data_IF_514930595446
#
_entry.id   IF_514930595446
#
_cell.length_a   1.000
_cell.length_b   1.000
_cell.length_c   1.000
_cell.angle_alpha   90.00
_cell.angle_beta   90.00
_cell.angle_gamma   90.00
#
_symmetry.space_group_name_H-M   'P 1'
#
loop_
_entity.id
_entity.type
_entity.pdbx_description
1 polymer ?
#
# COMPACT_ATOMS: atom_id res chain seq x y z
N UNK A 1 21.27 20.49 14.78
CA UNK A 1 20.00 19.57 14.86
C UNK A 1 20.97 18.18 15.43
N UNK A 2 21.41 17.63 16.44
CA UNK A 2 21.96 16.29 16.70
C UNK A 2 21.24 15.18 16.28
N UNK A 3 21.44 14.62 15.06
CA UNK A 3 20.40 12.96 15.25
C UNK A 3 20.92 12.15 16.11
N UNK A 4 19.71 12.25 16.76
CA UNK A 4 20.13 10.92 18.15
C UNK A 4 20.58 9.82 17.76
N UNK A 5 21.10 8.86 17.66
CA UNK A 5 21.78 7.64 17.60
C UNK A 5 21.15 6.77 17.30
N UNK A 6 20.37 6.32 16.20
CA UNK A 6 19.01 5.33 16.42
C UNK A 6 20.44 3.49 16.49
N UNK A 7 19.51 3.36 17.46
CA UNK A 7 20.34 1.82 17.91
C UNK A 7 20.21 0.47 17.25
N UNK A 8 19.00 0.87 16.48
CA UNK A 8 18.55 -0.27 15.90
C UNK A 8 18.76 -0.09 14.13
N UNK A 9 18.11 -1.28 13.03
CA UNK A 9 18.14 -1.35 11.93
C UNK A 9 17.25 -0.32 11.11
N UNK A 10 17.25 0.49 10.34
CA UNK A 10 16.26 1.45 9.66
C UNK A 10 15.87 0.47 8.38
N UNK A 11 14.24 0.59 8.37
CA UNK A 11 13.58 -0.30 7.45
C UNK A 11 12.71 1.01 6.62
N UNK A 12 12.72 1.04 5.24
CA UNK A 12 11.65 2.10 4.28
C UNK A 12 11.10 1.22 4.17
N UNK A 13 9.83 1.81 4.33
CA UNK A 13 8.46 0.89 3.86
C UNK A 13 7.89 1.71 2.55
N UNK A 14 7.61 0.96 1.45
CA UNK A 14 7.23 1.77 0.14
C UNK A 14 6.31 0.75 -0.19
N UNK A 15 5.21 1.37 -0.64
CA UNK A 15 3.65 0.54 -0.80
C UNK A 15 3.35 1.34 -2.27
N UNK A 16 2.67 0.50 -3.37
CA UNK A 16 2.12 1.25 -4.51
C UNK A 16 0.56 0.04 -4.72
N UNK A 17 0.11 0.63 -5.75
CA UNK A 17 -1.41 -0.44 -5.82
C UNK A 17 -1.15 -1.02 -6.59
N UNK A 18 -0.51 -0.87 -7.61
CA UNK A 18 -0.49 -1.70 -8.93
C UNK A 18 0.84 -1.46 -9.22
N UNK A 19 1.74 -2.60 -10.23
CA UNK A 19 2.90 -2.73 -10.63
C UNK A 19 3.07 -1.64 -11.58
N UNK A 20 2.28 -0.78 -11.91
CA UNK A 20 2.25 0.16 -12.89
C UNK A 20 2.43 1.08 -12.34
N UNK A 21 2.60 1.56 -11.51
CA UNK A 21 2.72 2.82 -10.20
C UNK A 21 4.27 3.00 -10.08
N UNK A 22 5.06 4.09 -9.72
CA UNK A 22 6.31 3.85 -9.84
C UNK A 22 6.22 4.16 -7.47
N UNK A 23 7.60 3.28 -7.47
CA UNK A 23 7.76 3.35 -5.51
C UNK A 23 9.38 4.65 -5.59
N UNK A 24 9.93 4.85 -7.26
CA UNK A 24 10.63 6.01 -7.07
C UNK A 24 11.00 7.10 -6.12
N UNK A 25 9.60 7.67 -6.06
CA UNK A 25 9.57 9.25 -5.51
C UNK A 25 9.39 8.62 -3.86
N UNK A 26 8.91 7.77 -3.34
CA UNK A 26 8.74 7.35 -2.04
C UNK A 26 10.40 6.24 -1.57
N UNK A 27 10.51 5.96 -2.35
CA UNK A 27 12.42 5.66 -2.28
C UNK A 27 13.13 6.72 -1.73
N UNK A 28 13.51 7.59 -2.91
CA UNK A 28 13.98 9.01 -2.74
C UNK A 28 13.99 9.53 -1.91
N UNK A 29 12.56 10.19 -1.23
CA UNK A 29 12.14 10.43 0.15
C UNK A 29 12.72 9.89 1.39
N UNK A 30 12.51 8.58 1.29
CA UNK A 30 13.18 8.25 2.20
C UNK A 30 14.64 8.08 2.51
N UNK A 31 15.44 7.36 1.22
CA UNK A 31 16.63 7.72 1.43
C UNK A 31 17.63 9.06 1.64
N UNK A 32 16.79 10.30 1.28
CA UNK A 32 17.17 11.44 1.46
C UNK A 32 17.31 11.63 2.55
N UNK A 33 16.07 11.53 3.77
CA UNK A 33 16.23 11.55 5.24
C UNK A 33 17.32 10.37 5.71
N UNK A 34 17.02 8.73 5.41
CA UNK A 34 17.76 7.91 5.62
C UNK A 34 18.29 6.77 4.54
N UNK A 35 19.63 7.41 4.77
CA UNK A 35 20.47 6.75 3.25
C UNK A 35 20.75 5.35 3.55
N UNK A 36 20.49 5.07 5.03
CA UNK A 36 21.09 3.76 5.62
C UNK A 36 19.77 2.68 5.72
N UNK A 37 18.74 2.85 5.28
CA UNK A 37 17.80 2.76 5.23
C UNK A 37 17.47 1.27 4.56
N UNK A 38 16.66 0.05 4.84
CA UNK A 38 16.60 -0.88 3.94
C UNK A 38 15.44 -0.77 3.40
N UNK A 39 15.21 -0.70 2.00
CA UNK A 39 14.04 -0.27 1.58
C UNK A 39 13.08 -1.23 1.11
N UNK A 40 12.04 -1.84 1.99
CA UNK A 40 10.93 -2.80 2.12
C UNK A 40 9.96 -2.75 0.94
N UNK A 41 10.10 -2.93 -0.31
CA UNK A 41 8.94 -2.85 -1.54
C UNK A 41 7.78 -3.47 -1.68
N UNK A 42 6.30 -3.37 -1.42
CA UNK A 42 4.89 -3.91 -1.30
C UNK A 42 4.13 -4.01 -2.60
N UNK A 43 3.78 -4.39 -3.33
CA UNK A 43 2.88 -4.32 -4.29
C UNK A 43 0.91 -4.83 -3.66
N UNK A 44 0.20 -3.62 -3.15
CA UNK A 44 -0.70 -4.20 -2.64
C UNK A 44 -2.06 -3.20 -2.59
N UNK A 45 -3.13 -3.65 -3.38
CA UNK A 45 -4.44 -2.90 -3.65
C UNK A 45 -5.41 -2.62 -2.67
N UNK A 46 -5.08 -4.05 -1.66
CA UNK A 46 -6.23 -3.85 -0.54
C UNK A 46 -6.26 -2.72 0.36
N UNK A 47 -7.19 -2.45 1.17
CA UNK A 47 -7.12 -1.82 2.42
C UNK A 47 -6.79 -2.40 3.66
N UNK A 48 -7.06 -3.80 4.00
CA UNK A 48 -6.78 -4.61 5.32
C UNK A 48 -5.27 -4.87 5.09
N UNK A 49 -4.75 -4.53 6.36
CA UNK A 49 -3.72 -4.67 6.70
C UNK A 49 -3.41 -6.24 6.63
N UNK A 50 -3.89 -7.23 6.69
CA UNK A 50 -3.49 -8.74 6.70
C UNK A 50 -3.38 -9.25 5.41
N UNK A 51 -3.58 -8.55 4.36
CA UNK A 51 -2.88 -9.08 2.76
C UNK A 51 -1.32 -8.57 2.66
N UNK A 52 -1.04 -7.61 3.45
CA UNK A 52 0.49 -7.17 3.37
C UNK A 52 1.46 -8.09 3.31
N UNK A 53 1.80 -8.75 2.42
CA UNK A 53 2.61 -9.92 3.30
C UNK A 53 4.32 -9.38 3.45
N UNK A 54 4.97 -8.56 3.06
CA UNK A 54 6.28 -8.02 3.28
C UNK A 54 6.16 -6.98 4.34
N UNK A 55 5.27 -6.41 4.52
CA UNK A 55 5.22 -5.49 5.94
C UNK A 55 4.57 -6.31 7.05
N UNK A 56 4.06 -7.52 6.68
CA UNK A 56 3.78 -8.87 8.11
C UNK A 56 4.85 -9.53 8.14
N UNK A 57 5.74 -9.97 7.14
CA UNK A 57 6.73 -10.29 7.38
C UNK A 57 8.13 -9.52 8.06
N UNK A 58 7.95 -8.10 7.71
CA UNK A 58 9.31 -7.01 8.55
C UNK A 58 9.00 -7.42 9.86
N UNK A 59 7.57 -6.80 9.79
CA UNK A 59 7.16 -7.03 11.53
C UNK A 59 7.30 -7.78 12.86
N UNK A 60 7.39 -9.15 12.33
CA UNK A 60 7.95 -10.47 12.58
C UNK A 60 9.32 -10.40 12.63
N UNK A 61 10.20 -9.66 12.14
CA UNK A 61 11.27 -9.78 12.22
C UNK A 61 12.03 -8.60 12.93
N UNK A 62 11.22 -7.32 13.45
CA UNK A 62 11.92 -6.31 14.03
C UNK A 62 12.07 -6.53 15.24
N UNK A 63 13.14 -5.97 16.01
CA UNK A 63 13.52 -6.14 17.39
C UNK A 63 13.98 -4.67 17.88
N UNK A 64 13.36 -4.94 19.29
CA UNK A 64 13.50 -3.72 20.34
C UNK A 64 14.25 -2.42 19.99
N UNK A 65 13.80 -1.21 19.41
CA UNK A 65 15.53 -0.54 18.85
C UNK A 65 15.32 0.06 17.61
N UNK A 66 14.24 -1.01 16.72
CA UNK A 66 14.78 -0.86 15.22
C UNK A 66 13.40 0.44 14.85
N UNK A 67 13.86 1.12 13.49
CA UNK A 67 13.26 1.73 12.94
C UNK A 67 12.02 1.46 11.67
N UNK A 68 10.98 1.67 12.10
CA UNK A 68 10.51 2.04 10.38
C UNK A 68 9.99 3.18 10.03
N UNK A 69 10.53 3.50 8.79
CA UNK A 69 10.50 4.98 7.87
C UNK A 69 9.21 4.80 6.96
N UNK A 70 7.79 5.81 7.03
CA UNK A 70 7.30 5.74 6.31
C UNK A 70 6.92 6.94 5.27
N UNK A 71 6.68 7.18 3.79
CA UNK A 71 6.61 8.17 3.12
C UNK A 71 5.28 9.27 4.04
N UNK A 72 4.29 8.15 4.67
CA UNK A 72 3.07 9.00 4.99
C UNK A 72 2.48 7.84 5.54
N UNK A 73 1.37 8.35 6.83
CA UNK A 73 0.56 7.48 7.21
C UNK A 73 -0.27 6.44 6.21
N UNK A 74 -0.74 7.07 5.30
CA UNK A 74 -1.51 6.27 3.73
C UNK A 74 -0.56 4.75 3.76
N UNK A 75 0.31 5.16 3.74
CA UNK A 75 1.60 3.71 3.44
C UNK A 75 1.38 2.92 4.49
N UNK A 76 1.37 3.20 5.86
CA UNK A 76 0.86 2.05 6.97
C UNK A 76 -0.39 1.32 6.81
N UNK A 77 -1.15 2.39 6.80
CA UNK A 77 -2.67 1.95 6.86
C UNK A 77 -3.59 3.11 6.09
N UNK A 78 -4.62 2.39 5.76
CA UNK A 78 -5.82 2.97 4.88
C UNK A 78 -7.27 2.93 5.54
N UNK A 79 -6.79 2.15 6.64
CA UNK A 79 -8.21 1.74 7.61
C UNK A 79 -7.61 2.46 9.09
N UNK A 80 -8.27 3.67 9.45
CA UNK A 80 -7.85 4.47 10.38
C UNK A 80 -7.91 3.16 11.45
N UNK A 81 -8.64 2.61 12.10
CA UNK A 81 -8.74 2.00 13.30
C UNK A 81 -7.53 0.42 13.18
N UNK A 82 -7.50 0.47 12.00
CA UNK A 82 -6.63 -0.80 12.27
C UNK A 82 -5.16 -0.28 11.95
N UNK A 83 -5.16 1.04 11.72
CA UNK A 83 -4.06 1.91 11.57
C UNK A 83 -3.23 2.17 12.90
N UNK A 84 -4.22 2.33 13.83
CA UNK A 84 -4.01 3.25 15.23
C UNK A 84 -3.79 1.47 15.98
N UNK A 85 -4.01 0.68 15.76
CA UNK A 85 -3.87 -0.35 16.68
C UNK A 85 -2.26 -0.99 16.27
N UNK A 86 -2.55 -1.03 15.24
CA UNK A 86 -0.70 -1.86 14.50
C UNK A 86 0.39 -1.05 15.26
N UNK A 87 -0.28 0.79 14.98
CA UNK A 87 0.86 1.73 15.83
C UNK A 87 0.81 1.53 17.16
N UNK A 88 0.13 1.58 18.23
CA UNK A 88 0.07 1.12 19.00
C UNK A 88 1.12 -0.33 19.25
N UNK A 89 1.06 -1.29 18.82
CA UNK A 89 1.48 -3.12 19.05
C UNK A 89 3.19 -2.76 18.76
N UNK A 90 3.19 -1.96 18.11
CA UNK A 90 4.34 -1.55 17.10
C UNK A 90 5.31 -0.72 18.18
N UNK A 91 4.76 0.43 19.00
CA UNK A 91 5.55 1.26 20.37
C UNK A 91 5.74 0.81 21.42
N UNK A 92 4.60 -0.02 21.90
CA UNK A 92 4.91 -1.22 23.07
C UNK A 92 5.66 -2.20 22.80
N UNK A 93 6.10 -2.68 21.64
CA UNK A 93 7.26 -3.50 21.06
C UNK A 93 8.68 -3.07 21.00
N UNK A 94 8.39 -1.39 21.26
CA UNK A 94 9.61 -0.53 21.77
C UNK A 94 10.25 -0.48 20.56
N UNK A 95 9.53 -0.60 18.86
CA UNK A 95 9.55 -0.27 17.55
C UNK A 95 9.40 1.39 17.57
N UNK A 96 10.42 1.82 16.45
CA UNK A 96 10.54 3.26 16.32
C UNK A 96 9.33 3.37 14.91
N UNK A 97 8.73 4.44 14.91
CA UNK A 97 7.86 4.34 14.07
C UNK A 97 7.84 6.35 13.57
N UNK A 98 8.60 6.20 11.93
CA UNK A 98 8.75 7.73 11.65
C UNK A 98 7.75 7.41 10.70
N UNK A 99 6.92 9.14 10.21
CA UNK A 99 6.26 9.38 8.83
C UNK A 99 6.71 10.86 8.54
N UNK A 100 7.18 11.14 7.43
CA UNK A 100 7.82 11.71 6.69
C UNK A 100 7.05 12.64 6.62
N UNK A 101 6.34 12.75 6.35
CA UNK A 101 4.73 13.99 6.13
C UNK A 101 4.31 14.38 7.57
N UNK A 102 4.40 13.06 8.42
CA UNK A 102 3.37 13.35 9.39
C UNK A 102 4.24 13.52 10.80
N UNK A 103 5.45 13.68 10.83
CA UNK A 103 6.55 14.09 11.96
C UNK A 103 5.39 14.20 13.36
N UNK A 104 4.69 14.46 13.32
CA UNK A 104 3.27 14.87 14.89
C UNK A 104 3.69 14.00 15.17
N UNK A 105 3.12 12.53 14.39
CA UNK A 105 2.63 11.23 15.00
C UNK A 105 4.05 10.09 14.68
N UNK A 106 5.10 10.84 15.09
CA UNK A 106 6.54 10.11 15.47
C UNK A 106 6.67 9.07 16.39
N UNK A 107 6.86 7.88 16.52
CA UNK A 107 7.03 7.85 17.95
C UNK A 107 7.85 8.72 18.99
N UNK A 108 8.94 8.69 18.47
CA UNK A 108 9.64 10.01 19.18
C UNK A 108 9.06 11.00 19.91
N UNK A 109 8.39 11.69 18.85
CA UNK A 109 7.54 12.72 19.89
C UNK A 109 6.84 12.51 20.23
N UNK A 110 5.48 11.37 20.01
CA UNK A 110 4.47 10.42 21.36
C UNK A 110 5.95 10.45 22.46
N UNK A 111 6.37 9.75 22.64
CA UNK A 111 7.65 9.69 23.69
C UNK A 111 7.97 10.99 24.45
N UNK A 112 8.05 11.59 23.69
CA UNK A 112 8.37 12.77 24.40
C UNK A 112 7.79 13.68 25.19
N UNK A 113 6.08 13.50 24.31
CA UNK A 113 4.75 14.22 24.87
C UNK A 113 4.90 13.24 26.53
N UNK A 114 4.90 11.87 26.79
CA UNK A 114 4.94 10.82 28.04
C UNK A 114 6.10 11.52 28.64
N UNK A 115 7.14 11.16 28.02
CA UNK A 115 8.23 11.97 28.76
C UNK A 115 8.34 13.56 29.79
N UNK A 116 7.84 14.56 28.95
CA UNK A 116 7.86 15.37 29.29
C UNK A 116 6.37 15.96 29.97
N UNK A 117 6.07 15.17 30.38
CA UNK A 117 4.75 15.74 31.65
C UNK A 117 5.21 16.35 32.61
N UNK A 118 3.99 17.05 33.54
CA UNK A 118 4.85 18.00 34.11
C UNK A 118 5.41 17.55 35.42
N UNK A 119 6.87 17.47 36.10
CA UNK A 119 7.34 16.70 37.15
C UNK A 119 6.72 17.27 38.13
N UNK A 120 6.36 15.59 38.99
CA UNK A 120 5.59 15.54 40.36
C UNK A 120 6.23 16.23 41.35
N UNK A 121 5.78 17.05 42.68
CA UNK A 121 6.49 18.14 43.58
C UNK A 121 7.09 17.17 44.70
N UNK A 122 6.27 16.07 44.70
CA UNK A 122 5.80 15.48 46.09
C UNK A 122 5.01 15.90 47.47
N UNK A 123 4.06 17.14 46.53
CA UNK A 123 3.05 17.87 47.00
C UNK A 123 1.58 17.44 47.07
N UNK A 124 0.70 17.55 47.92
CA UNK A 124 -0.65 17.02 47.42
C UNK A 124 -1.34 17.82 45.70
N UNK A 125 -0.47 18.95 45.51
CA UNK A 125 -0.71 19.21 44.03
C UNK A 125 -0.30 18.37 43.07
N UNK A 126 0.30 16.90 43.20
CA UNK A 126 0.39 16.04 42.60
C UNK A 126 -0.28 15.24 42.09
N UNK A 127 -1.73 15.06 42.43
CA UNK A 127 -2.78 14.45 42.53
C UNK A 127 -3.73 15.32 41.10
N UNK A 128 -3.41 16.70 40.88
CA UNK A 128 -3.99 17.39 39.63
C UNK A 128 -3.16 17.23 38.83
N UNK A 129 -1.37 17.34 39.02
CA UNK A 129 -0.46 17.07 38.07
C UNK A 129 -0.75 15.82 37.43
N UNK A 130 -1.13 14.57 38.17
CA UNK A 130 -1.09 13.15 37.70
C UNK A 130 -2.17 13.55 36.48
N UNK A 131 -3.53 14.27 36.70
CA UNK A 131 -4.72 13.78 36.03
C UNK A 131 -3.95 15.30 34.62
N UNK A 132 -3.24 16.24 34.57
CA UNK A 132 -2.98 16.26 33.48
C UNK A 132 -1.72 16.07 32.90
N UNK A 133 -1.21 15.17 33.49
CA UNK A 133 -0.29 14.08 32.30
C UNK A 133 -0.83 12.95 31.63
N UNK A 134 -2.40 12.59 32.20
CA UNK A 134 -2.79 11.50 31.67
C UNK A 134 -3.89 12.28 30.97
N UNK A 135 -4.27 13.36 31.23
CA UNK A 135 -4.85 14.26 29.79
C UNK A 135 -3.81 14.73 28.64
N UNK A 136 -2.65 14.86 29.05
CA UNK A 136 -1.76 15.10 27.79
C UNK A 136 -1.23 13.81 27.14
N UNK A 137 -1.23 13.05 27.97
CA UNK A 137 -0.97 11.39 27.08
C UNK A 137 -2.65 11.08 26.26
N UNK A 138 -3.88 11.46 26.71
CA UNK A 138 -4.79 10.98 26.17
C UNK A 138 -4.56 12.11 24.43
N UNK A 139 -4.59 13.23 24.62
CA UNK A 139 -4.42 13.79 23.16
C UNK A 139 -3.24 13.76 22.59
N UNK A 140 -2.43 13.72 22.95
CA UNK A 140 -1.54 12.47 22.28
C UNK A 140 -1.61 11.56 21.40
N UNK A 141 -2.59 10.50 22.20
CA UNK A 141 -3.03 9.08 21.09
C UNK A 141 -4.41 9.81 20.24
N UNK A 142 -5.08 10.90 20.67
CA UNK A 142 -6.18 11.59 19.87
C UNK A 142 -5.50 12.24 18.63
N UNK A 143 -4.45 12.53 18.47
CA UNK A 143 -3.23 13.11 17.68
C UNK A 143 -2.95 12.33 16.47
N UNK A 144 -2.79 10.79 16.90
CA UNK A 144 -2.54 10.11 15.80
C UNK A 144 -3.80 9.15 15.59
N UNK A 145 -4.84 9.11 16.48
CA UNK A 145 -6.16 8.90 15.59
C UNK A 145 -6.50 9.67 14.58
N UNK A 146 -6.01 10.68 14.70
CA UNK A 146 -7.02 11.52 13.58
C UNK A 146 -6.03 11.95 12.54
N UNK A 147 -4.47 11.44 12.74
CA UNK A 147 -3.95 11.33 11.30
C UNK A 147 -4.42 9.85 10.43
N UNK A 148 -4.60 9.10 11.18
CA UNK A 148 -5.27 7.84 10.02
C UNK A 148 -6.47 8.41 10.14
N UNK A 149 -7.24 8.55 10.27
CA UNK A 149 -8.71 8.78 10.34
C UNK A 149 -8.47 10.08 8.99
N UNK A 150 -7.80 10.93 9.12
CA UNK A 150 -7.82 12.30 7.97
C UNK A 150 -7.11 11.72 6.60
N UNK A 151 -6.11 10.31 6.87
CA UNK A 151 -5.47 9.86 5.52
C UNK A 151 -6.57 8.69 4.83
N UNK A 152 -7.64 8.46 6.15
CA UNK A 152 -8.90 7.38 5.82
C UNK A 152 -9.81 8.42 4.78
N UNK A 153 -10.03 9.36 5.27
CA UNK A 153 -11.06 10.20 4.63
C UNK A 153 -10.37 10.84 2.88
N UNK A 154 -9.12 10.93 2.85
CA UNK A 154 -8.89 11.46 1.86
C UNK A 154 -9.04 10.07 0.69
N UNK A 155 -8.82 9.21 0.99
CA UNK A 155 -8.96 8.03 -0.24
C UNK A 155 -10.43 7.80 -0.10
N UNK A 156 -11.50 8.03 0.19
CA UNK A 156 -12.87 8.31 0.44
C UNK A 156 -13.20 9.25 -0.23
N UNK A 157 -12.49 10.87 -0.08
CA UNK A 157 -12.76 11.61 -0.78
C UNK A 157 -12.58 11.34 -2.42
N UNK A 158 -11.21 11.26 -2.60
CA UNK A 158 -10.64 10.64 -4.16
C UNK A 158 -11.64 9.51 -4.70
N UNK A 159 -12.20 8.72 -4.05
CA UNK A 159 -13.21 7.85 -4.70
C UNK A 159 -14.43 8.30 -5.24
N UNK A 160 -15.13 9.37 -3.72
CA UNK A 160 -16.33 9.98 -4.26
C UNK A 160 -16.06 10.76 -5.32
N UNK A 161 -15.09 11.70 -5.54
CA UNK A 161 -14.81 12.50 -6.56
C UNK A 161 -14.48 11.74 -7.84
N UNK A 162 -13.86 10.89 -7.99
CA UNK A 162 -13.92 9.66 -9.32
C UNK A 162 -15.27 9.28 -9.38
N UNK A 163 -16.53 8.83 -8.94
CA UNK A 163 -17.79 8.79 -9.39
C UNK A 163 -18.24 9.97 -10.20
N UNK A 164 -18.35 11.03 -9.17
CA UNK A 164 -19.13 12.23 -9.41
C UNK A 164 -18.25 12.72 -10.87
N UNK A 165 -16.68 12.39 -11.02
CA UNK A 165 -16.72 13.11 -12.36
C UNK A 165 -16.96 12.35 -13.41
N UNK A 166 -16.82 10.55 -13.29
CA UNK A 166 -17.61 9.74 -13.87
C UNK A 166 -19.07 10.01 -14.55
N UNK A 167 -20.23 10.31 -13.63
CA UNK A 167 -21.49 10.54 -13.47
C UNK A 167 -21.44 12.27 -14.60
N UNK A 168 -20.50 12.51 -14.07
CA UNK A 168 -20.50 14.30 -14.57
C UNK A 168 -20.29 13.76 -16.61
N UNK A 169 -19.51 12.94 -16.74
CA UNK A 169 -18.97 12.43 -18.07
C UNK A 169 -20.34 11.94 -18.74
N UNK A 170 -20.90 10.89 -17.80
CA UNK A 170 -21.71 10.52 -18.32
C UNK A 170 -23.32 11.43 -19.00
N UNK A 171 -23.29 12.35 -17.85
CA UNK A 171 -24.61 13.20 -18.13
C UNK A 171 -23.94 14.14 -19.72
N UNK A 172 -22.98 14.15 -19.62
CA UNK A 172 -22.28 15.33 -20.81
C UNK A 172 -22.35 14.37 -21.75
N UNK A 173 -22.54 13.39 -22.05
CA UNK A 173 -22.43 12.70 -23.17
C UNK A 173 -21.22 11.77 -23.77
N UNK A 174 -20.24 11.81 -22.62
CA UNK A 174 -19.25 11.03 -23.16
C UNK A 174 -19.27 9.82 -22.56
N UNK A 175 -18.55 9.01 -24.16
CA UNK A 175 -18.28 7.35 -23.93
C UNK A 175 -17.39 7.31 -22.53
N UNK A 176 -17.83 6.59 -21.44
CA UNK A 176 -16.80 5.51 -20.75
C UNK A 176 -16.72 4.34 -20.66
N UNK A 177 -15.31 3.87 -20.88
CA UNK A 177 -15.01 2.60 -21.18
C UNK A 177 -14.65 2.32 -22.73
N UNK A 178 -14.61 1.17 -23.38
CA UNK A 178 -14.42 0.42 -24.09
C UNK A 178 -15.86 0.86 -24.82
N UNK A 179 -15.67 1.02 -26.23
CA UNK A 179 -17.10 1.41 -27.02
C UNK A 179 -17.71 -0.07 -27.19
N UNK A 180 -18.82 -0.30 -27.34
CA UNK A 180 -19.75 -1.58 -27.92
C UNK A 180 -18.78 -1.81 -29.13
N UNK A 181 -18.92 -3.21 -28.72
CA UNK A 181 -18.54 -3.77 -30.19
C UNK A 181 -16.16 -4.23 -30.59
N UNK A 182 -15.99 -3.05 -29.64
CA UNK A 182 -14.74 -2.99 -29.60
C UNK A 182 -13.91 -4.00 -28.92
N UNK A 183 -13.06 -5.01 -29.70
CA UNK A 183 -12.77 -5.82 -28.88
C UNK A 183 -11.21 -5.68 -28.26
N UNK A 184 -11.01 -6.10 -26.93
CA UNK A 184 -9.74 -5.72 -26.41
C UNK A 184 -8.73 -6.78 -26.61
N UNK A 185 -7.44 -6.23 -27.19
CA UNK A 185 -6.49 -7.09 -27.43
C UNK A 185 -5.04 -6.99 -26.59
N UNK A 186 -5.17 -7.71 -25.84
CA UNK A 186 -4.24 -7.55 -24.96
C UNK A 186 -2.59 -8.17 -25.07
N UNK A 187 -1.56 -8.43 -24.78
CA UNK A 187 -0.22 -8.35 -25.09
C UNK A 187 -0.63 -10.17 -24.82
N UNK A 188 -0.80 -10.81 -24.08
CA UNK A 188 -1.43 -12.24 -24.20
C UNK A 188 -1.98 -12.82 -24.95
N UNK A 189 -3.32 -12.09 -25.39
CA UNK A 189 -4.69 -12.63 -26.53
C UNK A 189 -3.17 -13.00 -27.69
N UNK A 190 -2.21 -11.79 -27.87
CA UNK A 190 -1.45 -11.69 -28.87
C UNK A 190 -0.51 -13.33 -28.84
N UNK A 191 0.27 -13.36 -27.76
CA UNK A 191 1.16 -14.22 -27.90
C UNK A 191 0.49 -15.42 -27.52
N UNK A 192 -0.86 -15.82 -27.39
CA UNK A 192 -1.60 -16.94 -27.66
C UNK A 192 -1.86 -17.52 -28.94
N UNK A 193 -2.52 -16.33 -29.53
CA UNK A 193 -2.30 -16.59 -30.90
C UNK A 193 -1.34 -16.92 -31.70
N UNK A 194 -0.69 -16.45 -31.83
CA UNK A 194 0.58 -16.67 -32.00
C UNK A 194 1.25 -18.07 -31.98
N UNK A 195 1.23 -18.63 -31.00
CA UNK A 195 1.61 -20.02 -29.79
C UNK A 195 0.42 -20.56 -30.60
N UNK A 196 -0.93 -20.30 -30.96
CA UNK A 196 -1.53 -21.56 -31.37
C UNK A 196 -1.43 -21.78 -32.60
N UNK A 197 -1.33 -20.64 -33.73
CA UNK A 197 -0.88 -20.26 -35.21
C UNK A 197 0.64 -21.17 -35.25
N UNK A 198 1.45 -21.35 -34.59
CA UNK A 198 2.64 -21.76 -34.34
C UNK A 198 2.64 -23.54 -34.09
N UNK A 199 1.89 -24.11 -33.47
CA UNK A 199 2.00 -25.02 -32.95
C UNK A 199 0.63 -25.68 -33.16
N UNK A 200 -0.59 -25.74 -33.62
CA UNK A 200 -1.81 -26.42 -33.88
C UNK A 200 -1.49 -26.69 -35.02
N UNK A 201 -2.26 -28.12 -35.04
CA UNK A 201 -2.13 -28.82 -36.77
C UNK A 201 -2.96 -28.23 -37.61
N UNK A 202 -4.11 -27.12 -37.04
CA UNK A 202 -5.14 -26.32 -38.27
C UNK A 202 -4.07 -25.18 -39.15
N UNK A 203 -2.86 -25.22 -38.34
CA UNK A 203 -1.72 -24.12 -38.87
C UNK A 203 -0.90 -24.78 -39.48
N UNK A 204 -0.82 -26.06 -39.58
CA UNK A 204 0.62 -26.76 -40.17
C UNK A 204 1.35 -26.70 -38.73
N UNK A 205 1.20 -27.07 -37.66
CA UNK A 205 1.96 -27.85 -36.38
C UNK A 205 1.65 -28.78 -36.31
N UNK A 206 2.28 -29.33 -34.99
CA UNK A 206 2.36 -30.91 -34.93
C UNK A 206 1.17 -31.00 -33.61
N UNK A 207 0.78 -29.98 -33.25
CA UNK A 207 -0.02 -30.55 -31.69
C UNK A 207 -1.01 -30.87 -31.97
N UNK A 208 -1.84 -31.86 -31.61
CA UNK A 208 -3.49 -31.60 -31.44
C UNK A 208 -4.10 -30.23 -30.53
N UNK A 209 -5.21 -30.07 -30.17
CA UNK A 209 -6.29 -28.89 -30.08
C UNK A 209 -5.57 -29.20 -28.05
N UNK A 210 -5.98 -30.33 -27.77
CA UNK A 210 -5.58 -30.81 -26.21
C UNK A 210 -4.53 -30.82 -26.23
N UNK A 211 -3.33 -30.52 -26.44
CA UNK A 211 -1.43 -30.24 -26.30
C UNK A 211 -1.60 -29.49 -26.28
N UNK A 212 -2.19 -28.37 -27.56
CA UNK A 212 -1.78 -27.11 -27.45
C UNK A 212 -2.17 -26.14 -26.27
N UNK A 213 -3.68 -26.57 -25.83
CA UNK A 213 -4.50 -25.92 -24.72
C UNK A 213 -3.37 -25.94 -23.06
N UNK A 214 -2.91 -27.30 -23.35
CA UNK A 214 -2.35 -27.80 -22.15
C UNK A 214 -0.69 -26.59 -22.40
N UNK A 215 -0.42 -26.96 -23.34
CA UNK A 215 1.22 -25.96 -23.92
C UNK A 215 0.87 -24.61 -23.34
N UNK A 216 -0.16 -24.41 -23.68
CA UNK A 216 0.03 -22.49 -23.31
C UNK A 216 -0.89 -22.17 -22.54
N UNK A 217 -1.24 -23.13 -21.56
CA UNK A 217 -2.26 -22.47 -20.05
C UNK A 217 -3.66 -22.03 -20.33
N UNK A 218 -4.32 -21.80 -21.12
CA UNK A 218 -5.57 -21.11 -21.00
C UNK A 218 -6.63 -22.04 -21.08
N UNK A 219 -7.75 -21.67 -21.06
CA UNK A 219 -9.11 -22.33 -21.06
C UNK A 219 -9.27 -22.54 -22.05
N UNK A 220 -10.05 -23.89 -22.50
CA UNK A 220 -10.52 -24.55 -23.97
C UNK A 220 -11.69 -23.33 -24.51
N UNK A 221 -12.41 -23.10 -23.92
CA UNK A 221 -13.35 -21.79 -24.28
C UNK A 221 -12.66 -20.87 -25.34
N UNK A 222 -11.46 -20.34 -24.76
CA UNK A 222 -10.48 -18.60 -25.15
C UNK A 222 -9.56 -19.60 -26.22
N UNK A 223 -9.53 -20.60 -26.00
CA UNK A 223 -8.36 -21.07 -26.87
C UNK A 223 -9.20 -21.71 -28.83
N UNK A 224 -10.45 -22.26 -28.77
CA UNK A 224 -11.79 -22.17 -29.57
C UNK A 224 -11.97 -21.09 -30.02
N UNK A 225 -11.95 -20.05 -29.25
CA UNK A 225 -11.92 -18.47 -29.47
C UNK A 225 -10.87 -17.86 -30.39
N UNK A 226 -9.77 -17.88 -29.82
CA UNK A 226 -8.94 -17.06 -30.75
C UNK A 226 -8.75 -18.39 -32.07
N UNK A 227 -8.87 -19.48 -32.01
CA UNK A 227 -8.30 -20.27 -33.32
C UNK A 227 -9.27 -19.64 -34.43
N UNK A 228 -10.56 -19.57 -33.95
CA UNK A 228 -11.42 -18.96 -34.95
C UNK A 228 -10.93 -17.73 -35.11
N UNK A 229 -11.27 -16.86 -34.32
CA UNK A 229 -10.52 -15.27 -34.67
C UNK A 229 -9.22 -15.24 -35.44
N UNK A 230 -7.99 -16.52 -35.36
CA UNK A 230 -6.94 -16.59 -36.82
C UNK A 230 -7.42 -16.93 -37.87
N UNK A 231 -8.58 -18.23 -38.35
CA UNK A 231 -9.26 -18.58 -39.50
C UNK A 231 -10.11 -17.17 -39.95
N UNK A 232 -10.48 -16.61 -39.32
CA UNK A 232 -10.87 -15.06 -40.05
C UNK A 232 -10.59 -13.92 -40.44
N UNK A 233 -9.04 -13.97 -39.81
CA UNK A 233 -8.42 -13.03 -40.62
C UNK A 233 -8.62 -11.83 -39.70
N UNK A 234 -8.79 -11.99 -38.65
CA UNK A 234 -8.62 -11.25 -37.19
C UNK A 234 -7.56 -11.39 -36.28
N UNK A 235 -6.32 -10.50 -36.82
CA UNK A 235 -5.71 -10.53 -36.00
C UNK A 235 -5.79 -9.50 -34.90
#
# INVERSE_FOLDING_TARGET
>A
MERKRIMGKIYGYVRISTKKQNMDRQIRNIQKEYPEAVIIKEVYTGTKFQGRKELNKLIKQLKVGDTIVFDSVSRMSRDAEEGFQVYQDLYEKGIELIFLKEHHIDTITYKSAINNGIPLTGTNVDYILEGVNKYLLSLAKEQIRLAFLQSQKEVTDLRQRTKEGIETARINGKHIGLASGTKLVTKRSIECKEKIQKYSRDFDGMLSDKECIQLIGIARGTYYKYKREIKDGIC
#
